data_IF_808362067641
#
_entry.id   IF_808362067641
#
_cell.length_a   1.000
_cell.length_b   1.000
_cell.length_c   1.000
_cell.angle_alpha   90.00
_cell.angle_beta   90.00
_cell.angle_gamma   90.00
#
_symmetry.space_group_name_H-M   'P 1'
#
loop_
_entity.id
_entity.type
_entity.pdbx_description
1 polymer ?
#
# COMPACT_ATOMS: atom_id res chain seq x y z
N UNK A 1 -12.83 50.58 -1.03
CA UNK A 1 -13.28 49.36 0.16
C UNK A 1 -13.75 48.57 -0.02
N UNK A 2 -13.79 47.31 -0.41
CA UNK A 2 -15.39 46.80 -0.54
C UNK A 2 -15.21 45.40 0.32
N UNK A 3 -15.63 44.93 1.37
CA UNK A 3 -16.18 44.17 2.08
C UNK A 3 -15.68 42.30 1.75
N UNK A 4 -14.82 42.42 2.59
CA UNK A 4 -14.09 40.94 3.31
C UNK A 4 -15.57 40.48 3.97
N UNK A 5 -16.58 39.51 2.86
CA UNK A 5 -17.80 38.73 3.43
C UNK A 5 -17.48 37.35 4.16
N UNK A 6 -17.41 38.18 5.52
CA UNK A 6 -17.69 37.24 6.41
C UNK A 6 -18.03 35.84 6.78
N UNK A 7 -18.12 34.69 6.02
CA UNK A 7 -18.73 33.55 6.32
C UNK A 7 -18.00 32.61 7.35
N UNK A 8 -18.38 32.30 8.56
CA UNK A 8 -17.66 31.90 9.71
C UNK A 8 -17.69 30.05 9.35
N UNK A 9 -18.14 29.82 7.81
CA UNK A 9 -18.15 28.72 7.71
C UNK A 9 -17.11 28.09 7.47
N UNK A 10 -16.17 27.60 8.45
CA UNK A 10 -14.93 26.60 8.75
C UNK A 10 -14.84 25.89 7.36
N UNK A 11 -14.14 26.12 6.37
CA UNK A 11 -13.75 25.05 4.93
C UNK A 11 -13.11 23.81 5.67
N UNK A 12 -13.23 23.13 6.11
CA UNK A 12 -12.75 22.03 6.64
C UNK A 12 -11.78 21.22 5.47
N UNK A 13 -10.77 21.15 5.74
CA UNK A 13 -9.67 20.77 4.95
C UNK A 13 -9.90 19.49 4.51
N UNK A 14 -10.29 18.98 3.33
CA UNK A 14 -10.93 18.06 2.95
C UNK A 14 -9.90 16.49 2.75
N UNK A 15 -8.55 16.98 3.10
CA UNK A 15 -6.98 16.30 2.95
C UNK A 15 -7.16 15.89 4.49
N UNK A 16 -7.58 16.51 5.82
CA UNK A 16 -7.57 16.55 6.86
C UNK A 16 -8.71 15.34 7.31
N UNK A 17 -10.42 15.69 6.41
CA UNK A 17 -11.35 14.84 6.93
C UNK A 17 -10.92 13.62 5.99
N UNK A 18 -10.35 13.32 5.14
CA UNK A 18 -9.92 11.80 4.44
C UNK A 18 -8.67 10.87 5.03
N UNK A 19 -7.94 12.10 6.15
CA UNK A 19 -6.61 11.90 6.84
C UNK A 19 -7.27 10.78 8.20
N UNK A 20 -8.54 11.91 8.83
CA UNK A 20 -9.22 10.84 9.72
C UNK A 20 -9.77 9.71 9.51
N UNK A 21 -10.28 9.81 8.18
CA UNK A 21 -11.49 8.66 8.01
C UNK A 21 -10.57 7.37 7.96
N UNK A 22 -9.42 7.72 7.20
CA UNK A 22 -8.32 6.63 6.64
C UNK A 22 -7.83 6.32 7.71
N UNK A 23 -7.27 6.78 9.31
CA UNK A 23 -7.03 7.00 10.59
C UNK A 23 -7.81 6.18 11.32
N UNK A 24 -8.98 6.33 11.58
CA UNK A 24 -10.07 5.68 12.08
C UNK A 24 -10.01 3.79 11.45
N UNK A 25 -10.37 4.20 9.82
CA UNK A 25 -10.51 2.76 9.17
C UNK A 25 -9.04 1.94 9.70
N UNK A 26 -7.93 2.63 9.86
CA UNK A 26 -7.04 1.95 9.75
C UNK A 26 -6.76 1.41 11.90
N UNK A 27 -7.60 2.27 12.75
CA UNK A 27 -7.37 2.00 13.74
C UNK A 27 -8.60 1.21 14.34
N UNK A 28 -9.92 0.54 12.91
CA UNK A 28 -10.93 -0.14 13.41
C UNK A 28 -10.10 -1.53 13.04
N UNK A 29 -9.18 -1.30 12.05
CA UNK A 29 -8.38 -2.92 11.44
C UNK A 29 -7.51 -3.15 12.58
N UNK A 30 -6.63 -2.52 13.07
CA UNK A 30 -5.74 -2.44 14.21
C UNK A 30 -6.60 -3.61 15.41
N UNK A 31 -7.90 -2.88 15.75
CA UNK A 31 -8.36 -3.75 16.96
C UNK A 31 -9.02 -5.47 16.89
N UNK A 32 -9.66 -5.23 15.37
CA UNK A 32 -9.71 -6.80 14.72
C UNK A 32 -8.76 -7.73 14.48
N UNK A 33 -7.31 -6.92 13.93
CA UNK A 33 -6.47 -8.05 14.71
C UNK A 33 -6.04 -8.50 15.86
N UNK A 34 -6.46 -8.06 17.27
CA UNK A 34 -6.36 -8.81 18.11
C UNK A 34 -7.37 -9.95 18.33
N UNK A 35 -7.75 -10.30 17.79
CA UNK A 35 -9.05 -11.09 17.24
C UNK A 35 -8.22 -12.59 17.04
N UNK A 36 -7.06 -12.17 15.92
CA UNK A 36 -6.55 -13.37 15.65
C UNK A 36 -4.82 -13.55 16.28
N UNK A 37 -5.02 -14.74 16.44
CA UNK A 37 -3.73 -15.61 17.12
C UNK A 37 -2.52 -15.03 16.85
N UNK A 38 -1.74 -14.59 17.32
CA UNK A 38 -0.47 -13.42 17.19
C UNK A 38 0.72 -15.00 16.64
N UNK A 39 1.06 -15.95 17.31
CA UNK A 39 1.82 -17.02 16.83
C UNK A 39 0.88 -18.47 17.48
N UNK A 40 1.09 -19.52 15.81
CA UNK A 40 0.32 -20.90 15.64
C UNK A 40 1.63 -21.69 16.39
N UNK A 41 1.16 -23.20 16.13
CA UNK A 41 1.90 -24.42 16.62
C UNK A 41 3.13 -24.54 15.51
N UNK A 42 2.19 -23.96 14.40
CA UNK A 42 3.17 -23.79 12.96
C UNK A 42 3.75 -23.04 12.80
N UNK A 43 3.83 -21.47 13.55
CA UNK A 43 5.21 -20.59 13.24
C UNK A 43 4.58 -19.11 13.20
N UNK A 44 4.51 -18.35 12.66
CA UNK A 44 4.09 -16.98 12.89
C UNK A 44 2.27 -17.19 12.31
N UNK A 45 1.55 -16.67 13.38
CA UNK A 45 0.25 -16.55 13.09
C UNK A 45 -0.49 -15.43 12.33
N UNK A 46 -1.73 -15.83 12.21
CA UNK A 46 -2.14 -14.81 11.03
C UNK A 46 -2.82 -13.17 11.62
N UNK A 47 -2.39 -13.34 12.86
CA UNK A 47 -2.60 -11.84 13.72
C UNK A 47 -1.49 -10.92 13.36
N UNK A 48 -0.17 -11.25 12.63
CA UNK A 48 0.99 -10.51 13.26
C UNK A 48 0.85 -9.57 11.61
N UNK A 49 0.36 -10.31 10.56
CA UNK A 49 0.71 -9.01 9.84
C UNK A 49 -0.55 -8.15 9.24
N UNK A 50 -1.60 -8.22 10.15
CA UNK A 50 -3.26 -7.30 10.14
C UNK A 50 -1.87 -5.80 11.14
N UNK A 51 -1.34 -6.84 12.30
CA UNK A 51 -1.32 -5.97 13.11
C UNK A 51 -0.22 -4.88 12.78
N UNK A 52 1.11 -5.56 12.49
CA UNK A 52 1.72 -4.38 11.85
C UNK A 52 1.43 -3.51 10.68
N UNK A 53 1.00 -4.06 9.95
CA UNK A 53 0.26 -2.98 8.65
C UNK A 53 -0.72 -1.74 9.11
N UNK A 54 -1.68 -2.36 10.25
CA UNK A 54 -2.45 -1.24 10.48
C UNK A 54 -2.31 -0.52 11.56
N UNK A 55 -0.80 -0.75 12.33
CA UNK A 55 -0.08 0.15 13.25
C UNK A 55 0.68 1.01 12.11
N UNK A 56 1.42 0.79 11.20
CA UNK A 56 2.09 1.56 10.35
C UNK A 56 0.79 2.42 9.60
N UNK A 57 -0.27 2.13 9.30
CA UNK A 57 -1.25 2.85 8.69
C UNK A 57 -1.77 3.75 9.75
N UNK A 58 -1.71 3.63 10.68
CA UNK A 58 -2.15 4.61 11.95
C UNK A 58 -0.93 5.33 11.64
N UNK A 59 0.09 5.20 11.92
CA UNK A 59 1.66 6.33 11.48
C UNK A 59 0.95 6.99 10.65
N UNK A 60 1.39 6.60 9.48
CA UNK A 60 1.00 7.40 8.33
C UNK A 60 -0.36 8.00 8.21
N UNK A 61 -1.62 7.99 8.61
CA UNK A 61 -2.67 8.32 8.36
C UNK A 61 -2.48 9.68 9.82
N UNK A 62 -2.15 9.70 10.61
CA UNK A 62 -1.72 10.41 12.02
C UNK A 62 -1.01 11.26 11.25
N UNK A 63 0.39 11.06 10.78
CA UNK A 63 1.02 11.94 9.83
C UNK A 63 0.76 13.10 9.23
N UNK A 64 0.21 12.70 8.15
CA UNK A 64 -0.80 12.82 7.14
C UNK A 64 -2.11 13.99 7.12
N UNK A 65 -2.76 13.49 8.35
CA UNK A 65 -3.70 14.74 9.01
C UNK A 65 -2.90 15.66 9.62
N UNK A 66 -1.69 15.42 10.17
CA UNK A 66 -1.16 16.67 10.57
C UNK A 66 -0.67 17.76 9.99
N UNK A 67 -0.35 16.64 8.57
CA UNK A 67 0.47 17.27 7.61
C UNK A 67 -0.80 18.27 6.68
N UNK A 68 -1.91 17.76 6.80
CA UNK A 68 -2.75 18.38 6.29
C UNK A 68 -3.56 19.56 7.01
N UNK A 69 -3.62 19.35 8.10
CA UNK A 69 -4.35 20.48 8.68
C UNK A 69 -3.24 21.86 9.09
N UNK A 70 -1.99 21.45 8.90
CA UNK A 70 -0.93 22.51 9.49
C UNK A 70 -0.66 23.36 8.10
N UNK A 71 0.07 22.77 6.87
CA UNK A 71 0.28 22.75 5.77
C UNK A 71 -0.53 22.75 4.54
N UNK A 72 -1.11 22.08 4.21
CA UNK A 72 -1.58 22.09 2.54
C UNK A 72 -3.25 21.95 2.82
N UNK A 73 -3.67 23.18 2.58
CA UNK A 73 -5.11 22.94 2.10
C UNK A 73 -5.75 22.83 0.35
N UNK A 74 -6.11 21.14 0.61
CA UNK A 74 -6.58 20.25 -0.28
C UNK A 74 -8.08 21.07 -0.57
N UNK A 75 -8.25 21.36 -1.91
CA UNK A 75 -9.71 21.69 -2.07
C UNK A 75 -10.02 19.97 -3.07
N UNK A 76 -11.14 19.73 -2.76
CA UNK A 76 -11.51 18.08 -3.64
C UNK A 76 -11.66 18.33 -4.85
N UNK A 77 -11.48 19.53 -5.58
CA UNK A 77 -11.54 19.52 -7.20
C UNK A 77 -10.32 18.86 -7.53
N UNK A 78 -9.51 19.17 -6.85
CA UNK A 78 -7.75 18.96 -7.51
C UNK A 78 -7.45 17.62 -7.12
N UNK A 79 -8.41 16.76 -6.68
CA UNK A 79 -8.07 15.31 -5.67
C UNK A 79 -8.36 14.41 -6.41
N UNK A 80 -8.99 14.47 -7.99
CA UNK A 80 -8.91 13.39 -9.00
C UNK A 80 -7.97 13.28 -10.10
N UNK A 81 -7.43 12.17 -10.03
CA UNK A 81 -6.52 12.02 -11.20
C UNK A 81 -6.21 12.04 -12.31
N UNK A 82 -5.88 12.91 -13.26
CA UNK A 82 -6.53 13.36 -14.31
C UNK A 82 -5.25 12.95 -15.34
N UNK A 83 -5.29 12.35 -16.75
CA UNK A 83 -4.89 11.92 -17.88
C UNK A 83 -3.80 10.97 -17.57
N UNK A 84 -2.30 11.39 -17.29
CA UNK A 84 -1.58 9.82 -17.24
C UNK A 84 -1.30 9.77 -15.53
N UNK A 85 -1.93 9.87 -14.31
CA UNK A 85 -2.04 9.64 -13.27
C UNK A 85 -3.12 8.69 -12.74
N UNK A 86 -4.32 9.52 -13.86
CA UNK A 86 -5.20 7.77 -13.82
C UNK A 86 -4.62 6.63 -14.30
N UNK A 87 -4.05 6.53 -15.72
CA UNK A 87 -2.99 5.72 -16.20
C UNK A 87 -2.03 4.97 -15.31
N UNK A 88 -1.52 5.69 -14.85
CA UNK A 88 -0.78 5.07 -13.68
C UNK A 88 -1.40 3.91 -12.78
N UNK A 89 -3.04 4.70 -11.99
CA UNK A 89 -3.78 3.72 -11.14
C UNK A 89 -4.38 2.55 -11.85
N UNK A 90 -4.65 2.56 -12.75
CA UNK A 90 -5.55 1.70 -13.79
C UNK A 90 -4.16 0.44 -14.42
N UNK A 91 -3.01 1.07 -14.61
CA UNK A 91 -1.64 0.18 -14.83
C UNK A 91 -1.48 -0.60 -13.43
N UNK A 92 -1.48 -0.28 -12.23
CA UNK A 92 -1.08 -0.35 -11.09
C UNK A 92 -2.56 -1.70 -10.74
N UNK A 93 -3.46 -1.42 -10.71
CA UNK A 93 -4.40 -2.26 -10.44
C UNK A 93 -4.54 -3.52 -11.70
N UNK A 94 -4.35 -3.22 -12.65
CA UNK A 94 -3.65 -4.35 -14.16
C UNK A 94 -3.38 -5.40 -13.51
N UNK A 95 -1.43 -4.71 -13.27
CA UNK A 95 -0.57 -5.20 -12.85
C UNK A 95 -0.75 -6.39 -11.93
N UNK A 96 -1.50 -5.95 -10.72
CA UNK A 96 -1.73 -6.77 -9.91
C UNK A 96 -2.82 -7.69 -9.77
N UNK A 97 -3.83 -7.88 -11.17
CA UNK A 97 -4.37 -8.62 -11.68
C UNK A 97 -3.82 -9.95 -12.38
N UNK A 98 -3.10 -9.91 -13.29
CA UNK A 98 -2.26 -9.81 -13.81
C UNK A 98 -0.97 -11.14 -13.15
N UNK A 99 -0.72 -10.50 -11.98
CA UNK A 99 -0.01 -11.37 -10.86
C UNK A 99 -0.62 -11.92 -10.55
N UNK A 100 -2.23 -11.93 -10.05
CA UNK A 100 -2.92 -13.31 -9.24
C UNK A 100 -2.99 -14.46 -10.32
N UNK A 101 -3.20 -14.46 -11.65
CA UNK A 101 -3.48 -15.08 -12.43
C UNK A 101 -2.39 -15.84 -12.54
N UNK A 102 -0.74 -14.95 -12.76
CA UNK A 102 0.45 -16.11 -13.40
C UNK A 102 1.17 -16.53 -12.22
N UNK A 103 0.72 -16.50 -10.91
CA UNK A 103 1.59 -16.44 -10.06
C UNK A 103 1.53 -18.20 -9.76
N UNK A 104 -0.03 -18.51 -9.69
CA UNK A 104 0.03 -20.10 -9.38
C UNK A 104 0.57 -20.91 -10.33
N UNK A 105 1.08 -20.29 -11.86
CA UNK A 105 1.38 -21.27 -13.15
C UNK A 105 3.42 -20.75 -12.80
N UNK A 106 3.62 -19.72 -12.55
CA UNK A 106 5.25 -19.35 -12.37
C UNK A 106 6.13 -19.30 -11.65
N UNK A 107 5.01 -19.59 -9.88
CA UNK A 107 5.33 -18.90 -8.33
C UNK A 107 5.69 -17.53 -8.21
N UNK A 108 6.16 -17.55 -6.84
CA UNK A 108 5.80 -16.10 -6.53
C UNK A 108 7.00 -15.16 -6.95
N UNK A 109 8.23 -16.00 -6.75
CA UNK A 109 9.35 -15.12 -6.95
C UNK A 109 9.02 -14.26 -8.49
N UNK A 110 8.77 -14.82 -9.39
CA UNK A 110 8.94 -14.70 -10.87
C UNK A 110 7.75 -13.61 -11.20
N UNK A 111 6.60 -14.39 -10.62
CA UNK A 111 5.22 -12.68 -10.75
C UNK A 111 5.44 -11.87 -10.20
N UNK A 112 6.45 -11.88 -8.96
CA UNK A 112 6.41 -10.43 -8.08
C UNK A 112 7.52 -9.78 -8.80
N UNK A 113 8.56 -10.73 -9.33
CA UNK A 113 9.35 -9.53 -10.51
C UNK A 113 8.92 -9.03 -11.58
N UNK A 114 8.25 -9.62 -12.17
CA UNK A 114 7.28 -9.26 -13.64
C UNK A 114 6.59 -7.67 -12.92
N UNK A 115 5.53 -8.08 -11.86
CA UNK A 115 4.80 -6.95 -11.20
C UNK A 115 5.39 -6.01 -11.16
N UNK A 116 6.75 -6.28 -10.49
CA UNK A 116 7.27 -4.91 -10.05
C UNK A 116 8.39 -4.21 -10.82
N UNK A 117 8.49 -5.29 -11.72
CA UNK A 117 9.50 -4.46 -13.30
C UNK A 117 8.31 -4.03 -14.22
N UNK A 118 7.08 -3.93 -14.39
CA UNK A 118 5.94 -3.41 -14.99
C UNK A 118 5.45 -2.31 -14.37
N UNK A 119 5.69 -2.29 -12.64
CA UNK A 119 5.36 -0.79 -12.03
C UNK A 119 6.84 0.14 -11.87
N UNK A 120 8.18 -0.62 -11.79
CA UNK A 120 9.27 0.53 -11.90
C UNK A 120 9.75 0.74 -13.22
N UNK A 121 9.63 0.00 -14.41
CA UNK A 121 9.74 0.23 -15.46
C UNK A 121 9.52 1.81 -15.94
N UNK A 122 8.17 2.56 -15.55
CA UNK A 122 7.11 3.77 -15.48
C UNK A 122 8.20 4.38 -14.86
N UNK A 123 9.30 4.75 -13.77
CA UNK A 123 9.68 5.44 -13.01
C UNK A 123 11.35 5.30 -12.97
N UNK A 124 12.08 4.17 -13.28
CA UNK A 124 13.48 4.18 -13.61
C UNK A 124 13.49 3.78 -15.20
N UNK A 125 15.05 3.63 -15.13
CA UNK A 125 15.54 3.38 -16.83
C UNK A 125 15.52 1.63 -16.13
N UNK A 126 15.20 0.81 -17.41
CA UNK A 126 14.82 -0.42 -17.88
C UNK A 126 15.87 -1.47 -16.63
N UNK A 127 17.23 -1.13 -16.68
CA UNK A 127 18.26 -1.74 -16.17
C UNK A 127 18.08 -1.86 -14.73
N UNK A 128 17.86 -0.64 -14.22
CA UNK A 128 17.60 -0.55 -12.62
C UNK A 128 16.29 -0.66 -12.28
N UNK A 129 15.14 -0.70 -13.06
CA UNK A 129 13.93 -1.31 -12.69
C UNK A 129 13.69 -2.69 -12.49
N UNK A 130 14.72 -3.16 -12.93
CA UNK A 130 14.81 -4.97 -13.44
C UNK A 130 15.27 -5.28 -12.24
N UNK A 131 16.68 -4.81 -11.97
CA UNK A 131 17.57 -4.84 -10.58
C UNK A 131 16.58 -4.48 -9.68
N UNK A 132 16.24 -3.56 -9.32
CA UNK A 132 15.34 -3.49 -7.84
C UNK A 132 14.06 -4.31 -8.05
N UNK A 133 13.13 -4.89 -8.81
CA UNK A 133 12.34 -6.06 -8.57
C UNK A 133 12.81 -6.82 -8.60
N UNK A 134 13.93 -7.60 -8.83
CA UNK A 134 14.64 -8.59 -8.57
C UNK A 134 14.96 -8.45 -6.95
N UNK A 135 15.71 -7.35 -6.70
CA UNK A 135 16.18 -7.41 -5.19
C UNK A 135 14.90 -7.43 -4.06
N UNK A 136 14.22 -6.14 -4.22
CA UNK A 136 12.77 -6.43 -3.83
C UNK A 136 12.08 -7.97 -3.70
N UNK A 137 11.27 -8.37 -4.78
CA UNK A 137 11.12 -9.88 -4.62
C UNK A 137 11.76 -10.48 -4.23
N UNK A 138 13.42 -11.01 -4.00
CA UNK A 138 14.07 -11.81 -3.57
C UNK A 138 13.67 -11.57 -1.94
N UNK A 139 14.02 -10.20 -1.28
CA UNK A 139 13.63 -9.55 -0.22
C UNK A 139 12.12 -10.23 0.62
N UNK A 140 11.18 -10.09 0.16
CA UNK A 140 10.25 -10.47 -0.06
C UNK A 140 9.94 -11.71 0.27
N UNK A 141 10.54 -12.68 -0.58
CA UNK A 141 10.51 -13.85 -0.27
C UNK A 141 11.54 -14.56 0.58
N UNK A 142 12.73 -14.26 0.52
CA UNK A 142 13.18 -14.61 2.04
C UNK A 142 12.43 -14.19 3.19
N UNK A 143 11.43 -12.99 3.64
CA UNK A 143 10.68 -13.07 4.22
C UNK A 143 9.89 -13.81 4.90
N UNK A 144 9.17 -13.97 3.82
CA UNK A 144 7.95 -14.80 4.05
C UNK A 144 8.34 -16.23 4.11
N UNK A 145 9.62 -16.83 3.33
CA UNK A 145 9.83 -18.04 4.00
C UNK A 145 10.62 -18.40 4.64
N UNK A 146 11.40 -17.66 5.24
CA UNK A 146 12.35 -17.92 6.37
C UNK A 146 11.63 -17.11 7.85
N UNK A 147 11.05 -15.52 7.37
CA UNK A 147 10.93 -14.98 8.67
C UNK A 147 9.35 -15.86 8.70
N UNK A 148 8.32 -15.67 7.82
CA UNK A 148 6.85 -15.92 8.77
C UNK A 148 6.48 -17.76 8.10
N UNK A 149 7.84 -18.20 7.61
CA UNK A 149 7.42 -19.56 7.59
C UNK A 149 5.69 -20.32 7.00
N UNK A 150 5.28 -19.26 5.88
CA UNK A 150 4.02 -19.03 4.82
C UNK A 150 4.29 -20.60 4.08
N UNK A 151 3.55 -20.80 3.26
CA UNK A 151 3.77 -22.22 2.62
C UNK A 151 3.56 -21.25 1.69
N UNK A 152 4.50 -20.80 0.33
CA UNK A 152 4.25 -19.81 -0.83
C UNK A 152 4.23 -20.76 -1.61
N UNK A 153 3.61 -20.25 -2.99
CA UNK A 153 3.08 -20.50 -4.34
C UNK A 153 4.96 -20.67 -4.97
N UNK A 154 5.35 -22.09 -4.92
CA UNK A 154 6.46 -22.11 -5.70
C UNK A 154 6.22 -22.83 -6.75
N UNK A 155 7.29 -22.59 -7.73
CA UNK A 155 6.98 -23.21 -9.25
C UNK A 155 7.78 -24.74 -8.71
N UNK A 156 8.13 -25.75 -10.10
CA UNK A 156 8.56 -27.30 -9.74
C UNK A 156 10.21 -26.59 -9.22
N UNK A 157 10.51 -25.81 -9.20
CA UNK A 157 11.86 -25.74 -9.01
C UNK A 157 12.09 -25.36 -6.95
N UNK A 158 10.85 -24.62 -6.63
CA UNK A 158 10.87 -24.64 -5.54
C UNK A 158 11.30 -22.81 -4.45
N UNK A 159 11.07 -22.36 -5.60
CA UNK A 159 11.07 -20.70 -5.48
C UNK A 159 10.07 -19.97 -6.25
#
# INVERSE_FOLDING_TARGET
MTNQNNNPIRKWNAGAIVGVLFTSCSVYYFVKSFEYPYRNRFGVGPGLFPRWVSLLAIVAGVVYTLVSIFKDKFTVGDTFPHGKELLNVLTTILAILVFVLIVKQTGFLVASVLLLFVLFIRSYPVWKALLYAIIVSAIVFAIFKIGFSVPIPVNRWGF
#
